data_IF_565045077179
#
_entry.id   IF_565045077179
#
_cell.length_a   1.000
_cell.length_b   1.000
_cell.length_c   1.000
_cell.angle_alpha   90.00
_cell.angle_beta   90.00
_cell.angle_gamma   90.00
#
_symmetry.space_group_name_H-M   'P 1'
#
loop_
_entity.id
_entity.type
_entity.pdbx_description
1 polymer ?
#
# COMPACT_ATOMS: atom_id res chain seq x y z
N UNK A 1 0.09 6.22 36.13
CA UNK A 1 1.35 5.56 35.15
C UNK A 1 2.24 6.57 35.44
N UNK A 2 3.63 5.74 35.49
CA UNK A 2 4.56 6.79 35.45
C UNK A 2 5.42 7.40 33.96
N UNK A 3 5.71 8.46 34.14
CA UNK A 3 6.43 9.26 33.16
C UNK A 3 7.01 8.41 32.18
N UNK A 4 7.87 7.75 32.38
CA UNK A 4 9.04 6.95 31.52
C UNK A 4 7.79 6.13 30.61
N UNK A 5 7.46 5.16 31.33
CA UNK A 5 6.11 4.34 30.46
C UNK A 5 5.38 5.12 29.69
N UNK A 6 4.50 6.20 30.06
CA UNK A 6 3.97 7.04 29.25
C UNK A 6 4.91 7.59 27.96
N UNK A 7 5.81 8.23 29.06
CA UNK A 7 7.18 8.07 26.78
C UNK A 7 7.46 7.36 26.11
N UNK A 8 7.63 6.39 26.83
CA UNK A 8 7.71 5.00 25.66
C UNK A 8 6.38 4.37 25.61
N UNK A 9 5.28 4.78 25.51
CA UNK A 9 4.39 4.02 25.14
C UNK A 9 4.19 5.24 23.22
N UNK A 10 4.22 6.57 23.48
CA UNK A 10 3.72 7.53 23.05
C UNK A 10 4.93 7.42 21.61
N UNK A 11 6.43 7.15 22.56
CA UNK A 11 7.67 6.68 21.18
C UNK A 11 6.92 5.64 20.30
N UNK A 12 6.69 4.91 21.06
CA UNK A 12 6.26 3.96 20.24
C UNK A 12 4.97 3.37 18.98
N UNK A 13 4.45 4.70 19.45
CA UNK A 13 3.37 4.72 18.92
C UNK A 13 3.84 5.66 17.45
N UNK A 14 4.34 6.70 17.88
CA UNK A 14 5.12 7.66 16.84
C UNK A 14 5.92 6.47 15.83
N UNK A 15 6.79 5.75 16.40
CA UNK A 15 7.69 4.45 15.26
C UNK A 15 6.62 3.81 14.69
N UNK A 16 5.28 2.83 15.03
CA UNK A 16 4.57 2.44 14.73
C UNK A 16 3.84 3.28 13.26
N UNK A 17 2.95 4.77 13.62
CA UNK A 17 2.14 5.59 13.06
C UNK A 17 3.69 5.43 11.55
N UNK A 18 5.18 6.38 11.69
CA UNK A 18 5.99 6.20 10.71
C UNK A 18 6.14 4.76 9.97
N UNK A 19 6.96 3.83 10.62
CA UNK A 19 7.03 2.30 9.82
C UNK A 19 5.55 2.43 8.87
N UNK A 20 4.71 2.21 9.18
CA UNK A 20 3.33 2.21 8.53
C UNK A 20 3.04 3.20 7.46
N UNK A 21 3.56 4.17 7.50
CA UNK A 21 3.42 5.72 6.66
C UNK A 21 4.55 5.19 5.51
N UNK A 22 5.99 4.70 6.05
CA UNK A 22 6.98 4.26 4.85
C UNK A 22 6.60 2.98 4.11
N UNK A 23 6.00 2.15 4.46
CA UNK A 23 5.34 0.77 4.13
C UNK A 23 4.57 1.28 2.82
N UNK A 24 3.66 2.38 3.13
CA UNK A 24 2.66 2.19 2.71
C UNK A 24 3.13 3.53 1.12
N UNK A 25 3.65 4.40 1.63
CA UNK A 25 4.32 5.22 0.55
C UNK A 25 5.28 4.53 -0.47
N UNK A 26 5.99 3.52 -0.20
CA UNK A 26 6.93 2.55 -0.73
C UNK A 26 6.30 1.81 -1.83
N UNK A 27 4.87 1.20 -1.23
CA UNK A 27 3.94 0.70 -2.44
C UNK A 27 3.30 1.49 -3.35
N UNK A 28 2.76 2.55 -2.90
CA UNK A 28 2.51 4.06 -3.61
C UNK A 28 3.52 3.95 -4.56
N UNK A 29 4.75 4.39 -4.56
CA UNK A 29 5.88 4.55 -5.18
C UNK A 29 6.12 3.53 -6.23
N UNK A 30 6.42 2.09 -5.76
CA UNK A 30 5.85 1.10 -6.73
C UNK A 30 5.14 0.83 -7.76
N UNK A 31 3.92 1.35 -7.44
CA UNK A 31 2.61 1.11 -7.58
C UNK A 31 2.15 2.22 -8.99
N UNK A 32 2.74 3.17 -8.51
CA UNK A 32 2.64 4.55 -9.52
C UNK A 32 1.46 5.22 -9.06
N UNK A 33 0.27 4.75 -7.98
CA UNK A 33 -0.62 5.47 -7.34
C UNK A 33 -0.22 6.54 -6.21
N UNK A 34 -0.64 7.75 -7.03
CA UNK A 34 -0.66 9.23 -5.67
C UNK A 34 -1.44 8.78 -4.63
N UNK A 35 -0.61 9.61 -3.51
CA UNK A 35 -1.45 9.25 -2.17
C UNK A 35 -2.94 10.10 -1.92
N UNK A 36 -2.54 11.17 -2.60
CA UNK A 36 -4.10 11.85 -2.76
C UNK A 36 -5.12 11.25 -3.03
N UNK A 37 -5.24 10.03 -3.75
CA UNK A 37 -6.15 9.16 -4.19
C UNK A 37 -6.53 8.23 -3.40
N UNK A 38 -5.59 7.71 -2.33
CA UNK A 38 -5.67 7.00 -1.64
C UNK A 38 -5.80 7.55 -0.12
N UNK A 39 -5.67 8.45 0.42
CA UNK A 39 -5.67 9.50 1.61
C UNK A 39 -6.80 10.48 1.62
N UNK A 40 -7.55 10.57 2.73
CA UNK A 40 -8.49 11.38 2.74
C UNK A 40 -7.61 12.69 2.92
N UNK A 41 -8.87 14.04 2.27
CA UNK A 41 -8.14 15.21 2.39
C UNK A 41 -8.14 15.72 4.23
N UNK A 42 -8.50 14.83 4.98
CA UNK A 42 -8.34 15.40 6.54
C UNK A 42 -6.93 14.95 6.96
N UNK A 43 -6.35 13.88 6.25
CA UNK A 43 -5.24 13.25 6.64
C UNK A 43 -4.14 12.89 6.01
N UNK A 44 -4.16 14.12 4.43
CA UNK A 44 -3.31 13.80 3.50
C UNK A 44 -1.76 14.62 4.50
N UNK A 45 -2.00 15.92 5.02
CA UNK A 45 -1.34 16.18 5.72
C UNK A 45 -0.14 15.64 6.38
N UNK A 46 -0.62 15.13 7.29
CA UNK A 46 -0.06 13.64 8.53
C UNK A 46 0.91 13.08 8.11
N UNK A 47 0.10 12.05 6.37
CA UNK A 47 1.06 11.34 5.52
C UNK A 47 2.38 11.84 5.14
N UNK A 48 2.70 13.52 4.75
CA UNK A 48 3.48 13.96 4.18
C UNK A 48 4.29 14.64 5.51
N UNK A 49 3.84 14.89 6.73
CA UNK A 49 4.17 15.58 7.82
C UNK A 49 5.59 13.79 8.64
N UNK A 50 4.63 12.56 8.82
CA UNK A 50 5.28 11.22 9.01
C UNK A 50 6.46 10.65 8.18
N UNK A 51 5.99 11.29 6.66
CA UNK A 51 7.02 10.65 6.05
C UNK A 51 8.33 11.84 5.41
N UNK A 52 8.37 12.76 6.17
CA UNK A 52 9.39 13.76 6.27
C UNK A 52 9.46 13.73 7.84
N UNK A 53 9.30 12.95 8.86
CA UNK A 53 9.63 13.50 9.69
C UNK A 53 10.10 11.30 10.44
N UNK A 54 11.58 11.22 10.38
CA UNK A 54 12.08 10.14 10.78
C UNK A 54 11.82 9.99 12.35
N UNK A 55 11.46 9.27 13.02
CA UNK A 55 11.69 9.19 14.56
C UNK A 55 13.72 9.14 14.88
N UNK A 56 14.21 10.02 15.57
CA UNK A 56 14.97 10.29 15.99
C UNK A 56 15.64 9.90 17.93
N UNK A 57 16.78 8.87 17.36
CA UNK A 57 17.24 8.66 18.61
C UNK A 57 17.63 9.59 20.01
N UNK A 58 17.05 10.69 19.74
CA UNK A 58 17.92 11.57 20.77
C UNK A 58 16.98 11.66 22.04
N UNK A 59 15.89 10.98 22.34
CA UNK A 59 15.18 11.56 23.37
C UNK A 59 14.86 12.55 23.43
N UNK A 60 14.41 13.07 22.42
CA UNK A 60 13.43 14.33 22.13
C UNK A 60 12.32 14.04 22.35
N UNK A 61 10.72 14.05 22.72
CA UNK A 61 9.70 13.49 22.76
C UNK A 61 8.95 14.23 21.51
N UNK A 62 8.58 14.32 20.44
CA UNK A 62 8.34 14.61 18.98
C UNK A 62 6.65 15.06 19.53
N UNK A 63 6.31 16.44 20.01
CA UNK A 63 5.11 16.61 20.37
C UNK A 63 4.43 17.04 18.98
N UNK A 64 3.70 15.79 18.21
CA UNK A 64 2.10 15.91 18.08
C UNK A 64 1.25 16.94 18.09
N UNK A 65 1.18 18.00 17.77
CA UNK A 65 0.17 18.82 17.90
C UNK A 65 -1.53 18.68 17.55
N UNK A 66 -1.49 17.97 16.62
CA UNK A 66 -2.36 17.40 16.21
C UNK A 66 -2.78 16.26 16.74
N UNK A 67 -4.73 15.62 16.18
CA UNK A 67 -5.51 14.77 16.52
C UNK A 67 -4.88 13.38 15.60
N UNK A 68 -3.96 12.68 15.77
CA UNK A 68 -3.27 11.72 14.80
C UNK A 68 -4.46 10.45 14.62
N UNK A 69 -5.45 10.46 15.40
CA UNK A 69 -6.52 9.45 15.37
C UNK A 69 -6.99 8.47 14.20
N UNK A 70 -7.34 9.82 13.30
CA UNK A 70 -8.11 9.49 11.97
C UNK A 70 -7.05 8.89 10.99
N UNK A 71 -5.74 9.43 11.16
CA UNK A 71 -4.66 9.60 10.07
C UNK A 71 -4.03 7.63 10.49
N UNK A 72 -3.98 7.00 12.27
CA UNK A 72 -3.50 5.77 12.06
C UNK A 72 -4.75 5.00 11.94
N UNK A 73 -6.32 5.26 12.17
CA UNK A 73 -6.99 4.34 11.78
C UNK A 73 -6.80 4.51 10.05
N UNK A 74 -6.76 5.28 9.49
CA UNK A 74 -6.67 5.40 8.04
C UNK A 74 -5.39 4.15 7.71
N UNK A 75 -4.13 4.58 8.01
CA UNK A 75 -3.31 3.29 8.19
C UNK A 75 -3.73 2.19 8.47
N UNK A 76 -4.38 1.64 9.41
CA UNK A 76 -4.86 0.56 9.69
C UNK A 76 -5.87 -0.22 8.29
N UNK A 77 -7.25 0.57 8.18
CA UNK A 77 -7.58 0.75 7.37
C UNK A 77 -7.14 0.15 5.55
N UNK A 78 -6.19 0.78 5.55
CA UNK A 78 -5.01 0.95 4.20
C UNK A 78 -4.15 -0.60 4.14
N UNK A 79 -3.57 -1.03 5.00
CA UNK A 79 -3.07 -2.14 5.65
C UNK A 79 -3.91 -3.24 5.65
N UNK A 80 -4.76 -3.22 6.15
CA UNK A 80 -5.73 -3.91 6.13
C UNK A 80 -6.36 -4.08 4.55
N UNK A 81 -6.55 -3.42 4.12
CA UNK A 81 -7.08 -3.48 2.39
C UNK A 81 -5.78 -4.28 1.73
N UNK A 82 -4.65 -3.96 2.08
CA UNK A 82 -3.32 -4.23 1.18
C UNK A 82 -3.09 -6.04 1.09
N UNK A 83 -3.73 -6.50 3.24
CA UNK A 83 -3.69 -8.17 2.95
C UNK A 83 -4.07 -8.70 2.40
N UNK A 84 -5.77 -7.95 2.06
CA UNK A 84 -6.83 -8.77 1.67
C UNK A 84 -7.16 -8.69 0.26
N UNK A 85 -6.25 -7.87 -0.22
CA UNK A 85 -6.33 -7.75 -1.83
C UNK A 85 -5.22 -8.74 -2.81
N UNK A 86 -4.69 -9.78 -2.15
CA UNK A 86 -4.16 -10.72 -1.96
C UNK A 86 -4.96 -11.70 -2.77
N UNK A 87 -6.34 -11.81 -2.09
CA UNK A 87 -7.00 -12.82 -3.26
C UNK A 87 -7.45 -12.43 -4.15
N UNK A 88 -7.80 -10.92 -4.38
CA UNK A 88 -8.14 -10.36 -5.35
C UNK A 88 -7.00 -9.93 -6.88
N UNK A 89 -5.56 -10.54 -6.35
CA UNK A 89 -4.87 -10.84 -7.25
C UNK A 89 -4.57 -12.07 -7.23
N UNK A 90 -5.24 -12.89 -6.75
CA UNK A 90 -4.98 -14.70 -7.04
C UNK A 90 -6.20 -14.62 -8.22
N UNK A 91 -7.11 -14.31 -7.48
CA UNK A 91 -8.87 -14.33 -8.55
C UNK A 91 -8.38 -13.23 -9.90
N UNK A 92 -7.79 -12.03 -9.97
CA UNK A 92 -7.29 -11.13 -11.32
C UNK A 92 -6.40 -12.22 -11.84
N UNK A 93 -5.65 -12.80 -11.68
CA UNK A 93 -4.87 -13.76 -12.01
C UNK A 93 -5.10 -14.88 -12.68
N UNK A 94 -6.34 -15.55 -12.62
CA UNK A 94 -6.54 -16.70 -12.89
C UNK A 94 -7.66 -16.30 -13.74
N UNK A 95 -8.54 -14.90 -13.72
CA UNK A 95 -8.70 -14.45 -14.82
C UNK A 95 -8.66 -14.03 -16.30
N UNK A 96 -7.31 -13.47 -15.71
CA UNK A 96 -6.18 -13.41 -17.28
C UNK A 96 -5.98 -14.54 -17.82
N UNK A 97 -5.02 -15.81 -16.75
CA UNK A 97 -4.93 -16.95 -17.39
C UNK A 97 -6.46 -17.58 -18.29
N UNK A 98 -7.34 -17.59 -18.05
CA UNK A 98 -8.57 -18.03 -18.85
C UNK A 98 -8.64 -17.38 -19.67
N UNK A 99 -8.59 -15.85 -19.81
CA UNK A 99 -8.96 -15.40 -20.91
C UNK A 99 -7.65 -15.47 -21.95
N UNK A 100 -6.53 -15.60 -21.57
CA UNK A 100 -5.61 -16.07 -22.38
C UNK A 100 -5.72 -17.56 -23.14
N UNK A 101 -5.91 -18.38 -22.23
CA UNK A 101 -6.40 -19.82 -23.45
C UNK A 101 -7.31 -19.51 -23.88
N UNK A 102 -8.67 -18.98 -23.88
CA UNK A 102 -9.91 -18.71 -24.39
C UNK A 102 -9.55 -18.08 -26.08
N UNK A 103 -8.53 -17.71 -25.79
CA UNK A 103 -7.71 -16.85 -27.10
C UNK A 103 -6.95 -17.79 -28.14
N UNK A 104 -5.79 -18.92 -27.16
CA UNK A 104 -5.24 -19.54 -27.58
C UNK A 104 -6.16 -20.50 -28.79
N UNK A 105 -7.33 -20.73 -28.90
CA UNK A 105 -7.72 -21.88 -29.29
C UNK A 105 -8.26 -21.89 -30.97
N UNK A 106 -7.74 -20.62 -31.34
CA UNK A 106 -8.35 -20.33 -32.45
C UNK A 106 -7.06 -20.03 -33.33
N UNK A 107 -6.27 -19.69 -33.10
CA UNK A 107 -4.87 -19.67 -34.27
C UNK A 107 -3.51 -20.65 -33.43
N UNK A 108 -3.00 -21.72 -34.26
CA UNK A 108 -1.95 -22.73 -33.76
C UNK A 108 -0.69 -21.79 -33.79
N UNK A 109 0.16 -21.38 -32.26
CA UNK A 109 1.45 -20.95 -32.05
C UNK A 109 2.12 -21.02 -33.27
N UNK A 110 2.57 -20.24 -34.14
CA UNK A 110 3.84 -19.87 -34.66
C UNK A 110 5.09 -19.13 -34.11
N UNK A 111 4.56 -18.09 -33.06
CA UNK A 111 5.34 -17.28 -32.37
C UNK A 111 5.79 -17.64 -30.65
N UNK A 112 6.85 -17.95 -30.40
CA UNK A 112 6.99 -17.89 -29.07
C UNK A 112 6.03 -16.53 -27.99
N UNK A 113 5.26 -16.87 -27.96
CA UNK A 113 4.71 -16.03 -26.89
C UNK A 113 4.83 -16.61 -25.43
N UNK A 114 5.55 -15.84 -25.22
CA UNK A 114 5.66 -15.29 -23.48
C UNK A 114 4.56 -15.17 -22.91
N UNK A 115 3.96 -15.68 -22.01
CA UNK A 115 2.99 -16.33 -21.54
C UNK A 115 3.41 -14.62 -20.18
N UNK A 116 2.23 -14.04 -19.95
CA UNK A 116 2.07 -12.38 -19.02
C UNK A 116 2.62 -13.45 -17.89
N UNK A 117 2.31 -14.82 -17.57
CA UNK A 117 2.86 -15.34 -16.23
C UNK A 117 4.53 -15.40 -16.08
N UNK A 118 5.20 -15.36 -17.40
CA UNK A 118 6.49 -15.42 -17.15
C UNK A 118 7.27 -14.36 -17.24
N UNK A 119 6.65 -12.91 -16.80
CA UNK A 119 7.29 -11.30 -16.96
C UNK A 119 6.63 -10.84 -16.04
N UNK A 120 7.71 -10.33 -14.75
CA UNK A 120 7.45 -9.48 -14.00
C UNK A 120 6.74 -8.31 -14.32
N UNK A 121 7.43 -7.47 -14.95
CA UNK A 121 6.18 -6.58 -15.73
C UNK A 121 5.23 -6.41 -16.12
N UNK A 122 5.06 -7.67 -16.89
CA UNK A 122 3.40 -7.97 -17.20
C UNK A 122 2.43 -8.47 -16.37
N UNK A 123 3.31 -9.07 -15.18
CA UNK A 123 2.27 -9.41 -14.12
C UNK A 123 1.88 -7.99 -13.25
N UNK A 124 3.01 -7.47 -13.16
CA UNK A 124 2.33 -5.86 -12.88
C UNK A 124 1.05 -5.49 -13.18
N UNK A 125 1.51 -4.97 -14.04
CA UNK A 125 0.18 -3.94 -14.85
C UNK A 125 -0.79 -5.07 -15.11
N UNK A 126 -1.15 -5.82 -15.49
CA UNK A 126 -1.78 -6.84 -15.77
C UNK A 126 -2.91 -6.99 -14.72
N UNK A 127 -2.63 -7.61 -13.77
CA UNK A 127 -2.71 -8.06 -12.47
C UNK A 127 -2.80 -7.07 -10.90
N UNK A 128 -1.23 -6.69 -10.69
CA UNK A 128 -0.90 -6.38 -9.48
C UNK A 128 -1.55 -4.98 -9.37
N UNK A 129 -1.06 -4.36 -9.97
CA UNK A 129 -1.41 -2.69 -10.13
C UNK A 129 -2.64 -2.36 -10.36
N UNK A 130 -3.64 -2.87 -11.16
CA UNK A 130 -5.16 -2.69 -11.21
C UNK A 130 -5.82 -3.05 -10.14
N UNK A 131 -5.31 -4.25 -9.03
CA UNK A 131 -5.94 -4.54 -8.22
C UNK A 131 -5.73 -4.14 -7.34
N UNK A 132 -4.77 -3.22 -6.83
CA UNK A 132 -4.09 -1.94 -6.12
C UNK A 132 -4.72 -0.96 -6.24
N UNK A 133 -5.04 -0.59 -7.41
CA UNK A 133 -5.80 1.03 -7.67
C UNK A 133 -6.86 0.77 -7.71
N UNK A 134 -7.99 -0.62 -8.00
CA UNK A 134 -9.43 -0.56 -7.10
C UNK A 134 -9.62 -0.61 -5.87
N UNK A 135 -8.78 -1.37 -5.09
CA UNK A 135 -8.41 -1.82 -3.40
C UNK A 135 -8.17 -0.75 -2.79
N UNK A 136 -7.32 0.47 -3.11
CA UNK A 136 -6.74 0.82 -2.38
C UNK A 136 -7.20 2.68 -2.64
N UNK A 137 -7.63 3.14 -4.05
CA UNK A 137 -7.93 4.63 -4.10
C UNK A 137 -9.68 4.72 -3.96
N UNK A 138 -9.69 5.80 -3.25
CA UNK A 138 -11.17 6.28 -3.15
C UNK A 138 -11.68 6.23 -4.21
N UNK A 139 -13.26 5.49 -4.18
CA UNK A 139 -14.61 5.81 -5.00
C UNK A 139 -14.71 7.40 -5.17
#
# INVERSE_FOLDING_TARGET
MDKKLFINQVDNFYFLAWSLTKSISSLLDQTGIPAHRVFSASVIDQFFFFLNSPPKNEGKIILIKEDISAYIDELIVLNTKIISSVDDVVIKSLAVDNQENKRSGIFPKIFNSHKWSDCASMRFNRVICPVYEEVLCKN
#
